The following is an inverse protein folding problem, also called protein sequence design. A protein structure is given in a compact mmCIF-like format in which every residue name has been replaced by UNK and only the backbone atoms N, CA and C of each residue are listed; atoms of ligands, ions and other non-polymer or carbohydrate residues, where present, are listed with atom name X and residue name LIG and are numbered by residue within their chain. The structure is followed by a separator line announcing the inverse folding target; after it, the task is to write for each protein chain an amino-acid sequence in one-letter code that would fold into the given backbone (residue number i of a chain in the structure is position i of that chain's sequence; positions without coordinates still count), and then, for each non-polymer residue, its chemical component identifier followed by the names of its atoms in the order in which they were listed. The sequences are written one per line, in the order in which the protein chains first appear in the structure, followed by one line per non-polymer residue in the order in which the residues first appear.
data_IF_879041087821
#
_entry.id   IF_879041087821
#
_cell.length_a   1.000
_cell.length_b   1.000
_cell.length_c   1.000
_cell.angle_alpha   90.00
_cell.angle_beta   90.00
_cell.angle_gamma   90.00
#
_symmetry.space_group_name_H-M   'P 1'
#
loop_
_entity.id
_entity.type
_entity.pdbx_description
1 polymer ?
#
# COMPACT_ATOMS: atom_id res chain seq x y z
N UNK A 1 -25.52 -8.48 15.26
CA UNK A 1 -24.88 -9.76 15.21
C UNK A 1 -25.55 -11.27 14.88
N UNK A 2 -25.26 -11.30 14.03
CA UNK A 2 -25.93 -12.80 12.82
C UNK A 2 -25.00 -14.03 13.44
N UNK A 3 -25.53 -15.34 13.11
CA UNK A 3 -25.23 -16.46 12.57
C UNK A 3 -24.40 -16.41 11.64
N UNK A 4 -23.64 -17.92 11.31
CA UNK A 4 -22.59 -17.64 9.93
C UNK A 4 -23.45 -17.35 8.69
N UNK A 5 -24.62 -18.05 8.77
CA UNK A 5 -24.93 -18.09 7.59
C UNK A 5 -26.39 -16.89 7.14
N UNK A 6 -26.29 -16.37 8.01
CA UNK A 6 -27.31 -14.93 7.52
C UNK A 6 -26.11 -13.89 7.50
N UNK A 7 -24.76 -14.12 8.49
CA UNK A 7 -23.97 -12.79 8.04
C UNK A 7 -23.27 -13.11 7.11
N UNK A 8 -23.49 -14.47 6.18
CA UNK A 8 -22.51 -14.72 4.89
C UNK A 8 -23.22 -14.28 3.92
N UNK A 9 -25.08 -14.30 3.89
CA UNK A 9 -25.60 -13.55 3.25
C UNK A 9 -25.54 -12.62 2.99
N UNK A 10 -25.62 -11.47 4.30
CA UNK A 10 -25.50 -10.12 4.12
C UNK A 10 -24.37 -9.46 3.87
N UNK A 11 -23.23 -10.34 4.17
CA UNK A 11 -22.04 -9.96 3.66
C UNK A 11 -21.95 -10.52 2.18
N UNK A 12 -22.81 -10.80 1.22
CA UNK A 12 -22.65 -11.80 0.03
C UNK A 12 -21.47 -12.52 -0.12
N UNK A 13 -21.12 -12.86 0.45
CA UNK A 13 -19.89 -14.55 0.43
C UNK A 13 -20.72 -15.70 0.77
N UNK A 14 -19.81 -16.95 0.59
CA UNK A 14 -20.21 -17.94 0.58
C UNK A 14 -19.77 -18.34 2.17
N UNK A 15 -20.27 -19.12 3.04
CA UNK A 15 -19.59 -19.31 4.19
C UNK A 15 -18.27 -19.94 4.81
N UNK A 16 -18.15 -20.80 3.42
CA UNK A 16 -16.33 -21.32 3.22
C UNK A 16 -15.55 -19.74 3.67
N UNK A 17 -16.04 -19.18 2.61
CA UNK A 17 -15.26 -17.62 2.76
C UNK A 17 -15.05 -16.65 4.40
N UNK A 18 -16.64 -17.06 4.64
CA UNK A 18 -16.30 -16.50 5.75
C UNK A 18 -15.33 -17.34 7.00
N UNK A 19 -15.85 -18.26 7.12
CA UNK A 19 -15.15 -19.49 8.04
C UNK A 19 -13.34 -19.39 7.51
N UNK A 20 -12.89 -19.00 6.69
CA UNK A 20 -11.18 -18.52 6.38
C UNK A 20 -11.30 -17.28 6.57
N UNK A 21 -11.71 -16.48 6.48
CA UNK A 21 -11.49 -14.89 7.08
C UNK A 21 -11.67 -14.85 8.96
N UNK A 22 -12.76 -15.79 9.18
CA UNK A 22 -12.01 -15.80 11.26
C UNK A 22 -11.01 -16.33 11.03
N UNK A 23 -10.28 -17.07 10.37
CA UNK A 23 -9.21 -17.60 10.79
C UNK A 23 -7.80 -16.57 10.35
N UNK A 24 -8.43 -15.67 9.22
CA UNK A 24 -7.59 -14.45 9.29
C UNK A 24 -7.70 -13.51 10.41
N UNK A 25 -8.25 -13.74 11.28
CA UNK A 25 -8.29 -12.21 12.54
C UNK A 25 -9.76 -11.40 12.06
N UNK A 26 -10.93 -12.18 11.12
CA UNK A 26 -11.88 -11.20 10.99
C UNK A 26 -12.79 -10.99 12.76
N UNK A 27 -13.18 -10.18 12.51
CA UNK A 27 -14.22 -10.01 13.63
C UNK A 27 -15.45 -10.59 14.06
N UNK A 28 -15.56 -11.83 15.01
CA UNK A 28 -16.51 -12.44 15.73
C UNK A 28 -15.96 -12.33 16.96
N UNK A 29 -17.69 -12.34 18.04
CA UNK A 29 -17.55 -13.18 19.51
C UNK A 29 -17.40 -14.99 18.85
N UNK A 30 -16.86 -15.44 19.55
CA UNK A 30 -16.18 -16.57 19.35
C UNK A 30 -17.56 -17.44 20.33
N UNK A 31 -17.81 -18.53 19.30
CA UNK A 31 -18.63 -19.85 20.43
C UNK A 31 -18.44 -20.35 20.74
N UNK A 32 -18.97 -21.27 21.97
CA UNK A 32 -18.46 -22.36 22.59
C UNK A 32 -18.53 -23.72 22.27
N UNK A 33 -18.10 -24.68 23.28
CA UNK A 33 -18.86 -25.82 22.90
C UNK A 33 -19.83 -26.44 23.03
N UNK A 34 -21.18 -27.02 22.48
CA UNK A 34 -22.87 -27.03 23.04
C UNK A 34 -23.70 -26.85 21.94
N UNK A 35 -24.87 -26.98 22.24
CA UNK A 35 -26.09 -26.69 21.50
C UNK A 35 -26.12 -25.42 21.89
N UNK A 36 -26.62 -24.07 20.48
CA UNK A 36 -26.78 -22.47 20.98
C UNK A 36 -25.70 -22.09 21.01
N UNK A 37 -24.14 -22.45 20.96
CA UNK A 37 -23.42 -21.34 21.46
C UNK A 37 -22.64 -21.53 20.11
N UNK A 38 -23.05 -21.16 19.27
CA UNK A 38 -22.59 -20.73 17.86
C UNK A 38 -21.68 -19.56 17.76
N UNK A 39 -20.79 -19.09 16.60
CA UNK A 39 -20.15 -18.18 16.83
C UNK A 39 -21.27 -16.65 16.47
N UNK A 40 -20.97 -15.52 17.01
CA UNK A 40 -21.82 -14.16 15.96
C UNK A 40 -20.89 -13.63 15.46
N UNK A 41 -21.51 -12.80 14.25
CA UNK A 41 -20.08 -12.13 13.48
C UNK A 41 -21.52 -10.83 13.75
N UNK A 42 -20.42 -9.37 13.54
CA UNK A 42 -20.69 -8.06 13.20
C UNK A 42 -20.60 -8.01 12.01
N UNK A 43 -21.94 -7.32 11.11
CA UNK A 43 -22.06 -7.38 9.78
C UNK A 43 -20.78 -5.86 9.69
N UNK A 44 -21.39 -4.75 10.10
CA UNK A 44 -20.60 -3.88 9.75
C UNK A 44 -19.09 -3.57 10.80
N UNK A 45 -18.85 -4.33 11.83
CA UNK A 45 -17.58 -4.93 11.95
C UNK A 45 -16.62 -5.25 10.94
N UNK A 46 -17.01 -6.36 10.36
CA UNK A 46 -16.48 -7.09 9.01
C UNK A 46 -16.23 -6.78 8.18
N UNK A 47 -17.49 -5.56 7.90
CA UNK A 47 -16.76 -4.51 6.67
C UNK A 47 -15.75 -3.68 6.40
N UNK A 48 -16.14 -3.03 7.76
CA UNK A 48 -14.49 -2.14 8.32
C UNK A 48 -13.53 -2.92 8.30
N UNK A 49 -13.05 -3.96 8.84
CA UNK A 49 -11.97 -5.00 8.92
C UNK A 49 -11.85 -5.18 7.16
N UNK A 50 -12.62 -5.57 6.67
CA UNK A 50 -12.54 -6.10 5.15
C UNK A 50 -11.99 -4.62 4.54
N UNK A 51 -12.18 -3.47 4.68
CA UNK A 51 -11.84 -2.09 3.40
C UNK A 51 -10.58 -1.74 4.45
N UNK A 52 -10.26 -1.98 5.82
CA UNK A 52 -8.98 -2.08 6.41
C UNK A 52 -7.62 -2.81 5.68
N UNK A 53 -7.94 -3.72 5.51
CA UNK A 53 -7.18 -4.87 4.81
C UNK A 53 -7.01 -4.69 3.48
N UNK A 54 -7.80 -4.24 2.49
CA UNK A 54 -7.87 -3.40 1.10
C UNK A 54 -7.31 -2.46 1.01
N UNK A 55 -7.19 -1.69 2.05
CA UNK A 55 -6.39 -0.48 2.37
C UNK A 55 -4.86 -0.94 2.15
N UNK A 56 -4.61 -1.41 3.77
CA UNK A 56 -3.20 -2.23 3.66
C UNK A 56 -2.80 -2.46 2.36
N UNK A 57 -3.45 -3.48 1.59
CA UNK A 57 -3.07 -4.21 0.36
C UNK A 57 -2.57 -2.97 -0.48
N UNK A 58 -3.40 -1.82 -0.77
CA UNK A 58 -3.30 -1.04 -1.86
C UNK A 58 -1.80 -0.07 -1.25
N UNK A 59 -2.00 0.21 -0.26
CA UNK A 59 -0.82 1.21 0.51
C UNK A 59 0.83 0.01 0.12
N UNK A 60 0.28 -1.07 -0.20
CA UNK A 60 1.75 -1.81 -0.46
C UNK A 60 2.37 -1.95 -1.38
N UNK A 61 1.40 -2.06 -2.52
CA UNK A 61 1.03 -1.80 -4.24
C UNK A 61 1.86 -0.60 -4.21
N UNK A 62 0.92 1.05 -4.02
CA UNK A 62 1.43 1.83 -4.44
C UNK A 62 3.10 2.51 -3.35
N UNK A 63 3.18 1.73 -2.56
CA UNK A 63 4.36 1.70 -1.94
C UNK A 63 5.37 1.30 -2.45
N UNK A 64 5.16 0.44 -3.73
CA UNK A 64 6.56 -0.65 -4.45
C UNK A 64 6.48 0.17 -5.60
N UNK A 65 5.31 0.84 -6.30
CA UNK A 65 5.06 0.97 -8.08
C UNK A 65 5.12 2.85 -8.17
N UNK A 66 4.93 3.56 -6.58
CA UNK A 66 5.33 4.84 -7.26
C UNK A 66 6.99 5.63 -6.93
N UNK A 67 7.55 5.09 -6.54
CA UNK A 67 9.03 5.80 -6.52
C UNK A 67 9.04 5.68 -7.91
N UNK A 68 9.10 4.05 -8.61
CA UNK A 68 9.42 4.05 -10.01
C UNK A 68 8.63 5.14 -10.88
N UNK A 69 7.54 5.02 -10.88
CA UNK A 69 6.65 5.96 -11.87
C UNK A 69 7.56 7.27 -11.64
N UNK A 70 7.38 7.86 -10.06
CA UNK A 70 8.16 9.20 -9.75
C UNK A 70 9.33 9.49 -10.56
N UNK A 71 10.63 8.16 -10.81
CA UNK A 71 11.55 8.45 -11.58
C UNK A 71 11.67 8.41 -12.42
N UNK A 72 10.53 7.78 -13.38
CA UNK A 72 10.11 8.27 -14.94
C UNK A 72 9.91 9.18 -15.18
N UNK A 73 8.68 10.04 -14.63
CA UNK A 73 8.72 11.22 -15.20
C UNK A 73 9.31 12.46 -14.61
N UNK A 74 10.25 12.28 -13.17
CA UNK A 74 11.59 13.33 -13.46
C UNK A 74 12.33 13.40 -14.59
N UNK A 75 12.81 11.78 -14.76
CA UNK A 75 13.93 11.71 -16.09
C UNK A 75 13.40 12.08 -17.42
N UNK A 76 11.73 11.65 -17.54
CA UNK A 76 11.67 12.63 -18.84
C UNK A 76 11.64 14.07 -18.74
N UNK A 77 11.22 14.65 -17.51
CA UNK A 77 11.08 15.51 -17.66
C UNK A 77 12.68 16.54 -17.99
N UNK A 78 13.21 16.12 -17.24
CA UNK A 78 14.81 16.54 -17.27
C UNK A 78 15.29 16.13 -18.66
N UNK A 79 15.08 15.57 -18.97
CA UNK A 79 15.50 14.66 -20.99
C UNK A 79 14.91 15.62 -21.98
N UNK A 80 13.69 16.43 -21.50
CA UNK A 80 13.04 17.51 -22.05
C UNK A 80 13.49 18.53 -22.28
N UNK A 81 14.61 18.77 -21.16
CA UNK A 81 15.28 20.15 -21.36
C UNK A 81 16.44 20.39 -22.03
N UNK A 82 16.29 21.46 -22.27
CA UNK A 82 17.37 21.65 -23.88
C UNK A 82 18.52 22.90 -23.08
N UNK A 83 19.24 23.25 -23.79
CA UNK A 83 20.44 24.05 -23.05
C UNK A 83 21.59 23.65 -22.19
N UNK A 84 22.54 24.64 -22.37
CA UNK A 84 23.93 24.38 -21.51
C UNK A 84 23.81 23.83 -20.19
N UNK A 85 22.84 24.15 -19.70
CA UNK A 85 23.05 23.48 -18.33
C UNK A 85 22.27 22.62 -17.72
N UNK A 86 21.92 21.40 -18.87
CA UNK A 86 21.16 20.43 -18.10
C UNK A 86 21.68 19.49 -17.36
N UNK A 87 22.71 19.04 -17.78
CA UNK A 87 23.58 18.43 -17.09
C UNK A 87 23.79 18.97 -15.34
N UNK A 88 23.86 20.03 -15.36
CA UNK A 88 24.08 21.27 -13.57
C UNK A 88 22.50 20.68 -12.91
N UNK A 89 21.50 20.71 -13.72
CA UNK A 89 19.64 20.32 -13.22
C UNK A 89 19.77 18.89 -12.93
N UNK A 90 20.35 18.13 -13.55
CA UNK A 90 20.52 16.57 -12.76
C UNK A 90 20.31 16.30 -11.42
N UNK A 91 21.32 17.06 -10.86
CA UNK A 91 21.38 17.16 -9.23
C UNK A 91 20.29 17.55 -8.71
N UNK A 92 19.58 18.76 -8.72
CA UNK A 92 18.26 19.30 -8.20
C UNK A 92 17.24 18.21 -8.56
N UNK A 93 17.25 17.36 -9.66
CA UNK A 93 16.36 16.75 -10.32
C UNK A 93 15.98 15.07 -9.12
N UNK A 94 17.19 14.63 -8.90
CA UNK A 94 17.14 13.98 -8.16
C UNK A 94 17.33 13.68 -6.90
N UNK A 95 17.48 15.22 -6.27
CA UNK A 95 16.78 15.63 -4.84
C UNK A 95 15.69 15.58 -5.13
N UNK A 96 14.68 16.03 -5.44
CA UNK A 96 13.55 16.63 -5.68
C UNK A 96 12.89 15.27 -5.82
N UNK A 97 13.03 14.27 -6.52
CA UNK A 97 12.79 12.74 -6.67
C UNK A 97 12.97 12.25 -5.63
N UNK A 98 13.57 12.42 -5.10
CA UNK A 98 14.36 11.64 -3.70
C UNK A 98 13.48 12.06 -2.45
N UNK A 99 13.13 13.45 -2.30
CA UNK A 99 12.45 14.17 -1.58
C UNK A 99 11.23 13.87 -1.48
N UNK A 100 10.41 14.06 -2.90
CA UNK A 100 9.11 13.41 -3.11
C UNK A 100 8.66 12.03 -3.12
N UNK A 101 9.37 11.37 -3.78
CA UNK A 101 9.28 9.42 -2.44
C UNK A 101 9.27 9.17 -1.30
N UNK A 102 10.35 10.06 -0.36
CA UNK A 102 9.92 9.77 0.82
C UNK A 102 9.19 10.29 1.80
N UNK A 103 8.52 11.33 1.17
CA UNK A 103 7.41 12.07 1.46
C UNK A 103 6.00 11.50 1.25
N UNK A 104 6.26 10.87 -0.13
CA UNK A 104 4.96 9.84 -0.10
C UNK A 104 4.99 8.43 0.52
N UNK A 105 5.89 8.04 0.25
CA UNK A 105 6.05 6.60 1.18
C UNK A 105 5.64 6.91 2.61
N UNK A 106 6.64 7.80 3.18
CA UNK A 106 5.93 8.31 4.90
C UNK A 106 4.96 8.85 4.91
N UNK A 107 4.17 9.10 4.58
CA UNK A 107 2.59 9.48 4.35
C UNK A 107 2.15 8.46 3.93
N UNK A 108 2.21 7.42 3.25
CA UNK A 108 1.67 5.72 3.12
C UNK A 108 2.18 4.86 4.53
N UNK A 109 3.18 4.86 4.55
CA UNK A 109 3.66 4.23 6.09
C UNK A 109 2.77 4.92 7.33
N UNK A 110 2.55 6.11 7.11
CA UNK A 110 1.93 6.32 8.33
C UNK A 110 0.31 5.42 8.83
N UNK A 111 -0.41 5.22 7.63
CA UNK A 111 -1.41 4.40 8.13
C UNK A 111 -0.71 3.12 7.80
N UNK A 112 0.10 2.49 7.22
CA UNK A 112 0.54 1.28 7.16
C UNK A 112 2.08 0.57 7.04
N UNK A 113 2.58 0.38 8.76
CA UNK A 113 4.42 0.25 8.71
C UNK A 113 4.75 -0.17 7.52
N UNK A 114 4.44 -1.51 7.21
CA UNK A 114 4.48 -2.51 6.08
C UNK A 114 5.23 -2.15 4.72
N UNK A 115 4.84 -0.60 4.62
CA UNK A 115 4.91 0.14 3.74
C UNK A 115 6.59 0.22 3.26
N UNK A 116 7.16 -0.22 1.87
CA UNK A 116 8.97 -0.15 2.24
C UNK A 116 8.93 1.44 2.45
N UNK A 117 10.54 1.95 2.64
CA UNK A 117 11.22 3.16 2.72
C UNK A 117 11.99 3.19 1.34
N UNK A 118 12.18 4.34 0.98
CA UNK A 118 12.73 5.28 -0.17
C UNK A 118 14.25 4.69 -0.01
N UNK A 119 14.42 3.67 -0.39
CA UNK A 119 16.18 3.03 0.22
C UNK A 119 16.64 2.33 -1.25
N UNK A 120 17.83 2.15 -1.34
CA UNK A 120 18.54 1.49 -2.05
C UNK A 120 18.30 -0.02 -1.98
N UNK A 121 18.50 -1.03 -3.01
CA UNK A 121 18.37 -0.23 -4.56
C UNK A 121 17.61 0.77 -4.95
N UNK A 122 17.96 1.70 -5.36
CA UNK A 122 16.88 2.99 -5.94
C UNK A 122 16.40 3.02 -7.55
N UNK A 123 15.07 3.22 -7.58
CA UNK A 123 15.30 2.75 -9.42
C UNK A 123 16.02 3.75 -10.27
N UNK A 124 16.24 2.58 -11.48
CA UNK A 124 17.70 3.04 -12.30
C UNK A 124 17.68 4.54 -12.66
N UNK A 125 16.42 5.37 -13.05
CA UNK A 125 16.74 6.73 -13.98
C UNK A 125 16.72 7.62 -12.26
N UNK A 126 16.56 7.54 -10.86
CA UNK A 126 17.10 8.41 -10.43
C UNK A 126 18.49 8.16 -10.14
N UNK A 127 19.53 6.41 -10.10
CA UNK A 127 20.88 6.42 -10.19
C UNK A 127 21.46 7.07 -11.47
N UNK A 128 20.43 7.03 -12.24
CA UNK A 128 20.96 7.91 -13.38
C UNK A 128 21.57 9.26 -13.49
N UNK A 129 20.56 10.08 -12.77
CA UNK A 129 20.35 11.37 -12.42
C UNK A 129 21.43 11.66 -11.52
N UNK A 130 21.53 10.80 -10.16
CA UNK A 130 22.66 11.24 -9.49
C UNK A 130 24.54 10.78 -10.10
N UNK A 131 24.07 10.02 -10.74
CA UNK A 131 25.81 9.56 -11.62
C UNK A 131 25.98 10.46 -12.83
N UNK A 132 25.09 11.33 -13.24
CA UNK A 132 25.39 12.83 -14.44
C UNK A 132 25.62 13.49 -12.89
N UNK A 133 25.17 13.89 -11.69
CA UNK A 133 25.67 14.86 -11.47
C UNK A 133 26.99 14.70 -10.22
N UNK A 134 27.29 13.86 -9.71
CA UNK A 134 28.34 13.76 -9.91
C UNK A 134 29.90 13.70 -10.41
N UNK A 135 29.60 13.76 -11.62
CA UNK A 135 30.53 14.00 -12.35
C UNK A 135 30.73 15.39 -13.31
#
# INVERSE_FOLDING_TARGET
MLPIDAAARELEISVPTLKRWRRLGCPCVPGRRGRGHAALYDVAAIRAWRAAHGREALALELGTVLPGVLADAVFDAWRELEGPTKREKAGPMALALYACATAALDHLRAENASVPQFRAPFPEHFEYLRKIAAG
#
